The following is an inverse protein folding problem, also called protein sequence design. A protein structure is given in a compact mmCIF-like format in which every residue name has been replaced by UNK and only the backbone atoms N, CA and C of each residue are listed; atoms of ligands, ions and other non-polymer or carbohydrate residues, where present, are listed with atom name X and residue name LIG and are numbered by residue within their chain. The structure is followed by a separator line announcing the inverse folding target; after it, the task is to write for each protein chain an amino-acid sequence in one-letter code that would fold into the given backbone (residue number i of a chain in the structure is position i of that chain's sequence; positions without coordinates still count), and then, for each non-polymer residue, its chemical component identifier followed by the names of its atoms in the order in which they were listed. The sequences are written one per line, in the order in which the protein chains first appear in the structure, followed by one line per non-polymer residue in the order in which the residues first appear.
data_IF_475727642473
#
_entry.id   IF_475727642473
#
_cell.length_a   1.000
_cell.length_b   1.000
_cell.length_c   1.000
_cell.angle_alpha   90.00
_cell.angle_beta   90.00
_cell.angle_gamma   90.00
#
_symmetry.space_group_name_H-M   'P 1'
#
loop_
_entity.id
_entity.type
_entity.pdbx_description
1 polymer ?
#
# COMPACT_ATOMS: atom_id res chain seq x y z
N UNK A 1 8.90 3.45 -14.95
CA UNK A 1 7.60 2.87 -13.97
C UNK A 1 8.29 1.09 -13.78
N UNK A 2 8.93 1.11 -12.37
CA UNK A 2 9.44 0.27 -12.08
C UNK A 2 7.99 -0.81 -12.02
N UNK A 3 8.53 -2.31 -12.90
CA UNK A 3 7.51 -3.11 -12.88
C UNK A 3 7.43 -4.01 -11.73
N UNK A 4 5.76 -3.96 -10.98
CA UNK A 4 5.66 -4.99 -10.45
C UNK A 4 5.15 -5.98 -10.61
N UNK A 5 5.51 -7.08 -9.60
CA UNK A 5 4.94 -8.28 -10.13
C UNK A 5 4.01 -8.92 -8.54
N UNK A 6 2.94 -9.11 -8.71
CA UNK A 6 2.22 -9.79 -7.55
C UNK A 6 2.61 -11.44 -7.78
N UNK A 7 2.19 -11.92 -6.46
CA UNK A 7 1.90 -13.43 -6.10
C UNK A 7 1.18 -13.24 -5.19
N UNK A 8 -0.05 -14.23 -5.21
CA UNK A 8 -1.03 -14.79 -3.97
C UNK A 8 -0.93 -15.97 -3.71
N UNK A 9 0.07 -16.18 -2.44
CA UNK A 9 0.16 -17.30 -1.44
C UNK A 9 -1.47 -17.88 -1.59
N UNK A 10 -1.93 -16.99 -1.16
CA UNK A 10 -3.79 -17.20 -0.10
C UNK A 10 -4.86 -16.42 -0.47
N UNK A 11 -5.73 -16.44 -0.21
CA UNK A 11 -6.50 -15.25 -0.12
C UNK A 11 -6.54 -14.55 1.07
N UNK A 12 -5.73 -14.49 1.60
CA UNK A 12 -5.23 -13.62 2.99
C UNK A 12 -3.82 -12.92 2.67
N UNK A 13 -3.33 -12.70 1.89
CA UNK A 13 -2.00 -12.84 1.46
C UNK A 13 -2.28 -12.48 0.38
N UNK A 14 -1.59 -11.22 -0.13
CA UNK A 14 -1.01 -10.64 -1.64
C UNK A 14 0.63 -10.45 -1.23
N UNK A 15 1.30 -10.25 -1.96
CA UNK A 15 2.65 -9.95 -2.31
C UNK A 15 3.05 -9.65 -3.77
N UNK A 16 3.68 -8.39 -3.42
CA UNK A 16 4.13 -7.44 -4.66
C UNK A 16 5.34 -7.09 -4.52
N UNK A 17 6.09 -7.52 -5.65
CA UNK A 17 7.66 -7.70 -5.58
C UNK A 17 8.35 -6.83 -7.05
N UNK A 18 9.12 -5.29 -6.24
CA UNK A 18 10.04 -5.04 -7.78
C UNK A 18 11.49 -4.15 -7.00
N UNK A 19 12.18 -3.48 -7.96
CA UNK A 19 13.31 -3.66 -7.50
C UNK A 19 14.10 -2.59 -8.38
N UNK A 20 14.63 -1.83 -7.25
CA UNK A 20 15.47 -0.19 -7.67
C UNK A 20 17.06 -0.69 -7.86
N UNK A 21 17.36 -0.47 -8.74
CA UNK A 21 18.98 -0.96 -9.06
C UNK A 21 19.49 -2.11 -8.53
N UNK A 22 19.43 -2.39 -7.43
CA UNK A 22 19.99 -3.67 -7.05
C UNK A 22 19.59 -4.10 -5.44
N UNK A 23 18.20 -2.83 -5.37
CA UNK A 23 17.63 -3.20 -4.30
C UNK A 23 15.90 -3.69 -4.63
N UNK A 24 15.86 -4.66 -3.93
CA UNK A 24 14.78 -5.36 -4.12
C UNK A 24 13.89 -5.05 -2.73
N UNK A 25 12.41 -4.96 -3.11
CA UNK A 25 11.29 -4.70 -2.27
C UNK A 25 10.41 -5.45 -2.30
N UNK A 26 9.84 -6.00 -1.35
CA UNK A 26 8.68 -6.82 -1.06
C UNK A 26 7.92 -6.17 -0.20
N UNK A 27 6.82 -5.39 -0.95
CA UNK A 27 5.47 -5.06 -0.17
C UNK A 27 4.36 -6.47 -0.08
N UNK A 28 4.28 -6.40 1.28
CA UNK A 28 2.75 -7.80 2.10
C UNK A 28 1.86 -7.12 2.14
N UNK A 29 0.66 -7.25 1.75
CA UNK A 29 -0.28 -7.19 2.30
C UNK A 29 -0.99 -8.63 2.51
N UNK A 30 -1.25 -8.66 4.20
CA UNK A 30 -2.15 -9.68 5.12
C UNK A 30 -2.75 -9.02 5.63
N UNK A 31 -4.32 -9.51 5.29
CA UNK A 31 -5.44 -9.78 5.94
C UNK A 31 -5.65 -9.91 7.14
N UNK A 32 -6.16 -9.37 8.43
CA UNK A 32 -6.49 -9.19 10.18
C UNK A 32 -7.78 -9.08 10.17
N UNK A 33 -9.17 -10.16 10.26
CA UNK A 33 -10.39 -9.91 10.20
C UNK A 33 -10.99 -9.12 8.98
N UNK A 34 -11.60 -8.11 9.57
CA UNK A 34 -11.97 -7.04 7.83
C UNK A 34 -10.53 -6.25 7.46
N UNK A 35 -9.65 -5.78 8.05
CA UNK A 35 -9.06 -5.23 7.68
C UNK A 35 -8.00 -5.80 7.14
N UNK A 36 -6.93 -5.31 6.23
CA UNK A 36 -5.59 -5.62 5.58
C UNK A 36 -4.50 -4.42 6.33
N UNK A 37 -3.49 -4.90 6.45
CA UNK A 37 -2.08 -4.52 7.34
C UNK A 37 -1.51 -4.64 5.92
N UNK A 38 -0.61 -3.07 5.84
CA UNK A 38 0.13 -3.29 5.37
C UNK A 38 1.68 -3.24 5.43
N UNK A 39 2.69 -4.14 4.93
CA UNK A 39 4.27 -3.99 5.62
C UNK A 39 4.99 -4.06 4.32
N UNK A 40 6.46 -3.89 4.51
CA UNK A 40 7.28 -4.27 3.28
C UNK A 40 8.59 -4.21 4.19
N UNK A 41 9.19 -5.07 3.33
CA UNK A 41 10.75 -5.40 3.48
C UNK A 41 11.73 -4.82 2.25
N UNK A 42 12.92 -4.87 2.71
CA UNK A 42 14.17 -4.22 1.60
C UNK A 42 14.84 -4.82 2.19
N UNK A 43 15.70 -5.57 0.79
CA UNK A 43 16.68 -6.77 0.64
C UNK A 43 17.80 -5.49 -0.39
N UNK A 44 19.15 -5.53 0.32
CA UNK A 44 20.37 -4.78 -0.94
C UNK A 44 21.40 -3.62 0.25
N UNK A 45 22.56 -3.36 -0.49
CA UNK A 45 23.48 -3.06 0.20
C UNK A 45 23.04 -1.65 0.93
N UNK A 46 23.23 -1.42 1.95
CA UNK A 46 22.57 -0.40 2.34
C UNK A 46 22.86 0.79 2.56
N UNK A 47 24.01 1.23 1.43
CA UNK A 47 24.12 2.29 0.10
C UNK A 47 22.87 3.35 -0.37
N UNK A 48 22.89 2.06 -1.36
CA UNK A 48 21.93 1.21 -2.51
C UNK A 48 20.49 1.62 -1.75
N UNK A 49 19.95 1.15 -0.58
CA UNK A 49 18.92 1.31 -0.25
C UNK A 49 18.62 3.09 0.56
N UNK A 50 19.66 3.69 1.13
CA UNK A 50 19.45 5.25 1.34
C UNK A 50 19.58 5.91 0.28
N UNK A 51 20.51 6.05 -0.99
CA UNK A 51 20.24 6.92 -1.73
C UNK A 51 18.59 6.61 -2.73
N UNK A 52 18.46 4.90 -2.56
CA UNK A 52 16.98 5.12 -3.09
C UNK A 52 15.58 4.64 -2.68
N UNK A 53 15.88 5.15 -1.35
CA UNK A 53 14.76 5.24 -0.42
C UNK A 53 13.91 6.32 -0.61
N UNK A 54 13.18 7.03 -2.11
CA UNK A 54 12.42 7.86 -2.14
C UNK A 54 11.48 6.98 -3.45
N UNK A 55 12.07 6.37 -4.04
CA UNK A 55 11.90 5.08 -4.96
C UNK A 55 11.48 3.98 -4.41
N UNK A 56 11.76 3.55 -3.49
CA UNK A 56 11.45 2.24 -2.78
C UNK A 56 9.94 2.67 -2.30
N UNK A 57 9.96 4.19 -1.51
CA UNK A 57 8.50 4.36 -1.25
C UNK A 57 7.14 4.57 -2.38
N UNK A 58 8.22 5.54 -3.18
CA UNK A 58 6.84 5.34 -4.18
C UNK A 58 6.60 3.79 -5.21
N UNK A 59 7.27 3.30 -5.14
CA UNK A 59 7.21 1.83 -5.44
C UNK A 59 6.00 1.03 -4.28
N UNK A 60 6.03 1.25 -3.45
CA UNK A 60 5.16 0.87 -2.46
C UNK A 60 3.84 1.08 -2.41
N UNK A 61 3.69 2.41 -2.85
CA UNK A 61 2.37 3.62 -2.95
C UNK A 61 2.00 3.15 -4.24
N UNK A 62 2.76 2.70 -5.40
CA UNK A 62 2.18 1.96 -6.59
C UNK A 62 1.07 0.19 -6.28
N UNK A 63 2.59 -0.25 -5.26
CA UNK A 63 1.73 -1.48 -5.00
C UNK A 63 0.24 -1.27 -4.23
N UNK A 64 0.38 -0.14 -3.41
CA UNK A 64 -0.60 0.25 -2.20
C UNK A 64 -1.83 0.36 -3.84
N UNK A 65 -1.50 1.61 -4.46
CA UNK A 65 -3.01 1.82 -5.54
C UNK A 65 -3.76 1.18 -6.08
N UNK A 66 -2.79 -0.27 -6.98
CA UNK A 66 -3.36 -1.60 -7.58
C UNK A 66 -3.26 -2.52 -6.91
N UNK A 67 -3.77 -2.30 -5.21
CA UNK A 67 -4.39 -3.38 -4.69
C UNK A 67 -5.43 -2.54 -4.23
N UNK A 68 -5.11 -1.23 -3.87
CA UNK A 68 -6.88 -0.75 -3.71
C UNK A 68 -7.73 -0.69 -5.13
N UNK A 69 -7.22 -1.01 -6.14
CA UNK A 69 -8.30 -0.46 -6.84
C UNK A 69 -8.51 -1.95 -7.42
N UNK A 70 -7.97 -3.09 -7.33
CA UNK A 70 -8.66 -4.55 -7.90
C UNK A 70 -9.17 -4.66 -6.59
N UNK A 71 -8.88 -4.97 -5.14
CA UNK A 71 -9.19 -5.88 -4.32
C UNK A 71 -9.65 -4.95 -3.34
N UNK A 72 -10.56 -3.93 -3.64
CA UNK A 72 -11.08 -2.59 -3.04
C UNK A 72 -11.63 -3.06 -1.31
N UNK A 73 -10.48 -3.16 -0.84
CA UNK A 73 -10.93 -3.33 0.66
C UNK A 73 -11.79 -2.17 1.43
N UNK A 74 -12.22 -2.50 3.08
CA UNK A 74 -12.87 -1.52 3.25
C UNK A 74 -12.19 -0.46 4.52
N UNK A 75 -10.76 -1.17 4.59
CA UNK A 75 -10.07 -0.79 5.53
C UNK A 75 -8.94 -1.12 5.57
N UNK A 76 -7.69 -0.18 5.10
CA UNK A 76 -6.04 -0.69 5.12
C UNK A 76 -5.25 0.00 6.02
N UNK A 77 -4.33 -0.98 7.00
CA UNK A 77 -3.39 -0.15 8.14
C UNK A 77 -2.21 -0.55 7.27
N UNK A 78 -1.24 0.91 8.20
CA UNK A 78 -0.05 0.58 7.74
C UNK A 78 0.78 0.15 8.64
N UNK A 79 1.01 -0.97 9.13
CA UNK A 79 1.97 -1.92 9.96
C UNK A 79 3.22 -1.73 10.36
N UNK A 80 3.64 -0.30 11.16
CA UNK A 80 4.98 -0.46 11.71
C UNK A 80 5.19 -0.50 12.50
N UNK A 81 6.71 -1.53 13.30
CA UNK A 81 6.53 -1.61 14.69
C UNK A 81 7.69 0.37 15.02
N UNK A 82 8.43 0.31 14.03
CA UNK A 82 9.00 1.48 14.06
C UNK A 82 8.41 2.70 13.84
N UNK A 83 8.58 3.67 14.49
CA UNK A 83 8.19 5.35 14.93
C UNK A 83 8.84 5.79 13.75
N UNK A 84 9.93 5.91 13.68
CA UNK A 84 10.82 6.34 12.67
C UNK A 84 9.82 6.36 10.52
N UNK A 85 9.86 5.01 10.56
CA UNK A 85 9.07 4.48 9.50
C UNK A 85 7.74 5.45 9.87
N UNK A 86 6.83 5.26 10.96
CA UNK A 86 5.60 6.13 10.74
C UNK A 86 5.23 7.30 9.94
N UNK A 87 6.01 8.02 10.89
CA UNK A 87 6.18 9.46 10.64
C UNK A 87 6.42 9.57 9.00
N UNK A 88 7.10 8.71 8.50
CA UNK A 88 7.35 8.87 6.72
C UNK A 88 6.15 8.31 5.90
N UNK A 89 5.69 7.32 6.73
CA UNK A 89 4.10 7.21 5.59
C UNK A 89 3.44 8.19 6.08
N UNK A 90 3.29 8.74 7.31
CA UNK A 90 2.22 9.56 7.69
C UNK A 90 2.03 11.09 6.55
N UNK A 91 3.66 11.23 6.22
CA UNK A 91 3.88 12.64 5.28
C UNK A 91 3.46 12.26 3.95
N UNK A 92 4.44 11.35 3.32
CA UNK A 92 3.79 10.38 2.15
C UNK A 92 2.04 10.16 1.75
N UNK A 93 1.43 9.73 3.17
CA UNK A 93 0.43 9.82 2.68
C UNK A 93 -0.87 10.73 2.13
N UNK A 94 -0.58 11.85 3.40
CA UNK A 94 -0.72 13.10 2.84
C UNK A 94 -0.13 13.55 1.27
N UNK A 95 0.79 13.44 0.94
CA UNK A 95 0.93 14.09 -0.18
C UNK A 95 0.07 13.44 -1.51
N UNK A 96 0.01 11.70 -1.31
CA UNK A 96 -1.01 10.97 -2.09
C UNK A 96 -2.33 11.02 -1.67
N UNK A 97 -2.61 11.99 -1.02
CA UNK A 97 -3.71 11.80 -0.52
C UNK A 97 -5.04 12.53 -1.37
N UNK A 98 -5.15 12.86 -2.67
CA UNK A 98 -5.76 13.50 -3.53
C UNK A 98 -5.51 11.85 -4.68
N UNK A 99 -4.76 11.02 -4.56
CA UNK A 99 -5.19 9.97 -5.51
C UNK A 99 -5.60 8.99 -4.56
N UNK A 100 -5.39 9.07 -3.46
CA UNK A 100 -6.52 7.97 -2.46
C UNK A 100 -7.85 8.25 -2.50
N UNK A 101 -7.92 9.84 -3.01
CA UNK A 101 -9.19 10.41 -2.46
C UNK A 101 -9.95 9.90 -4.06
N UNK A 102 -9.34 9.47 -5.22
CA UNK A 102 -9.92 9.82 -6.68
C UNK A 102 -9.75 7.66 -6.07
N UNK A 103 -9.57 7.08 -5.67
CA UNK A 103 -9.95 5.80 -5.34
C UNK A 103 -10.84 5.22 -4.50
N UNK A 104 -11.23 6.28 -4.08
CA UNK A 104 -12.29 6.17 -2.98
C UNK A 104 -12.29 6.03 -1.30
N UNK A 105 -10.93 6.11 -1.16
CA UNK A 105 -10.26 6.34 0.25
C UNK A 105 -10.14 7.32 1.02
N UNK A 106 -10.08 7.73 2.16
CA UNK A 106 -9.90 8.78 2.73
C UNK A 106 -8.59 8.29 3.80
N UNK A 107 -7.58 9.15 4.32
CA UNK A 107 -6.46 8.89 5.35
C UNK A 107 -7.24 9.72 6.91
N UNK A 108 -7.34 8.63 7.74
CA UNK A 108 -7.10 8.72 8.80
C UNK A 108 -5.97 9.39 9.55
N UNK A 109 -5.42 9.90 9.33
CA UNK A 109 -3.60 10.70 9.53
C UNK A 109 -3.41 10.06 11.14
N UNK A 110 -4.31 10.27 12.15
CA UNK A 110 -3.81 9.80 13.43
C UNK A 110 -3.81 8.71 13.56
N UNK A 111 -4.33 7.60 12.85
CA UNK A 111 -4.15 6.28 13.21
C UNK A 111 -3.17 5.46 11.68
N UNK A 112 -3.10 6.20 10.88
CA UNK A 112 -2.54 5.58 9.73
C UNK A 112 -3.38 4.37 9.06
N UNK A 113 -4.62 4.61 8.98
CA UNK A 113 -5.81 4.10 8.37
C UNK A 113 -6.21 4.53 6.92
N UNK A 114 -6.39 3.75 5.81
CA UNK A 114 -6.95 3.99 4.94
C UNK A 114 -8.29 3.23 4.95
N UNK A 115 -9.21 4.28 4.98
CA UNK A 115 -10.75 4.07 5.22
C UNK A 115 -11.63 4.21 3.65
N UNK A 116 -12.23 3.11 3.31
CA UNK A 116 -12.80 3.45 1.97
C UNK A 116 -14.39 4.32 2.37
N UNK A 117 -14.64 5.03 1.95
CA UNK A 117 -15.85 6.08 1.87
C UNK A 117 -16.73 5.63 0.57
N UNK A 118 -16.40 5.74 -0.50
CA UNK A 118 -16.93 5.18 -2.06
C UNK A 118 -17.52 3.75 -2.25
N UNK A 119 -18.46 3.80 -1.81
CA UNK A 119 -19.31 2.53 -2.26
C UNK A 119 -18.58 1.61 -3.50
N UNK A 120 -18.72 0.32 -3.36
CA UNK A 120 -18.11 -0.84 -4.55
C UNK A 120 -18.62 -0.09 -6.08
N UNK A 121 -18.38 0.37 -7.04
CA UNK A 121 -18.81 0.15 -8.45
C UNK A 121 -19.77 -1.38 -8.49
N UNK A 122 -19.03 -1.99 -7.89
CA UNK A 122 -20.11 -3.85 -8.09
C UNK A 122 -21.47 -3.78 -7.35
N UNK A 123 -21.31 -2.71 -6.59
CA UNK A 123 -22.81 -2.61 -5.41
C UNK A 123 -23.79 -1.52 -5.72
N UNK A 124 -24.03 -1.59 -6.82
CA UNK A 124 -25.21 -1.67 -7.66
C UNK A 124 -26.57 -2.57 -8.01
N UNK A 125 -27.41 -2.70 -7.00
CA UNK A 125 -28.34 -3.56 -7.82
C UNK A 125 -28.10 -2.73 -8.88
N UNK A 126 -28.42 -3.33 -9.96
CA UNK A 126 -29.31 -3.29 -11.15
C UNK A 126 -30.41 -3.85 -10.77
N UNK A 127 -31.31 -2.83 -10.86
CA UNK A 127 -32.87 -3.10 -11.34
C UNK A 127 -33.85 -3.44 -9.99
N UNK A 128 -34.76 -3.40 -9.70
CA UNK A 128 -36.14 -2.61 -10.38
C UNK A 128 -37.02 -1.77 -9.53
#
# INVERSE_FOLDING_TARGET
MTPIFWSYPDTEKALARFTTGSVETVVSLRRNGRSWQLGFEVEGPSNEVAYSALEIFRGVFDALEQFLAVREPMTVLFATDRDDLAEIYRTYLEKESKRLTSLGYRLDSEHRVLRRFKPSRWAAPVEA
#
